data_IF_541452553329
#
_entry.id   IF_541452553329
#
_cell.length_a   1.000
_cell.length_b   1.000
_cell.length_c   1.000
_cell.angle_alpha   90.00
_cell.angle_beta   90.00
_cell.angle_gamma   90.00
#
_symmetry.space_group_name_H-M   'P 1'
#
loop_
_entity.id
_entity.type
_entity.pdbx_description
1 polymer ?
#
# COMPACT_ATOMS: atom_id res chain seq x y z
N UNK A 1 -20.29 -13.84 39.60
CA UNK A 1 -18.95 -13.55 39.06
C UNK A 1 -19.00 -14.09 37.62
N UNK A 2 -18.98 -12.97 36.84
CA UNK A 2 -19.16 -13.42 35.26
C UNK A 2 -18.10 -12.93 34.23
N UNK A 3 -18.07 -14.03 33.46
CA UNK A 3 -16.92 -13.86 32.11
C UNK A 3 -17.82 -13.49 30.91
N UNK A 4 -17.31 -12.32 30.13
CA UNK A 4 -17.64 -11.42 29.07
C UNK A 4 -16.80 -12.00 28.04
N UNK A 5 -17.35 -12.39 26.84
CA UNK A 5 -16.39 -12.88 25.82
C UNK A 5 -16.90 -11.56 24.52
N UNK A 6 -18.07 -10.81 24.61
CA UNK A 6 -18.31 -10.42 23.53
C UNK A 6 -19.32 -8.83 24.05
N UNK A 7 -18.67 -7.74 23.47
CA UNK A 7 -19.78 -6.78 23.53
C UNK A 7 -21.55 -6.56 23.43
N UNK A 8 -22.26 -7.54 22.90
CA UNK A 8 -23.40 -7.43 23.48
C UNK A 8 -23.72 -8.02 24.45
N UNK A 9 -22.98 -9.16 25.25
CA UNK A 9 -23.09 -9.82 26.24
C UNK A 9 -22.50 -8.45 27.95
N UNK A 10 -22.11 -7.87 27.50
CA UNK A 10 -21.72 -6.91 28.31
C UNK A 10 -22.35 -6.06 28.20
N UNK A 11 -22.88 -4.86 27.22
CA UNK A 11 -24.56 -4.41 27.27
C UNK A 11 -25.57 -4.57 27.90
N UNK A 12 -25.58 -6.31 27.85
CA UNK A 12 -26.88 -6.74 28.57
C UNK A 12 -26.71 -6.71 30.59
N UNK A 13 -25.45 -7.09 30.55
CA UNK A 13 -24.53 -7.45 32.10
C UNK A 13 -24.48 -6.28 32.35
N UNK A 14 -24.39 -4.97 31.95
CA UNK A 14 -23.90 -3.08 32.32
C UNK A 14 -24.84 -2.63 32.14
N UNK A 15 -25.78 -2.20 33.61
CA UNK A 15 -26.86 -0.93 33.40
C UNK A 15 -26.43 0.07 32.46
N UNK A 16 -27.55 1.08 31.78
CA UNK A 16 -27.49 1.61 31.24
C UNK A 16 -26.98 3.10 31.48
N UNK A 17 -27.01 3.08 32.95
CA UNK A 17 -27.45 4.24 33.48
C UNK A 17 -25.46 4.96 33.66
N UNK A 18 -25.00 3.45 34.42
CA UNK A 18 -23.30 3.34 34.75
C UNK A 18 -22.67 3.65 32.94
N UNK A 19 -23.47 3.14 31.94
CA UNK A 19 -22.17 3.19 31.13
C UNK A 19 -22.50 4.94 30.30
N UNK A 20 -23.78 5.00 30.57
CA UNK A 20 -24.23 6.93 30.45
C UNK A 20 -23.19 7.82 30.84
N UNK A 21 -22.76 7.35 32.66
CA UNK A 21 -21.64 7.80 33.15
C UNK A 21 -20.24 7.65 33.17
N UNK A 22 -19.91 6.17 32.40
CA UNK A 22 -18.33 5.84 32.29
C UNK A 22 -18.39 5.43 31.07
N UNK A 23 -18.57 6.73 29.33
CA UNK A 23 -18.69 6.96 28.90
C UNK A 23 -17.33 6.37 27.79
N UNK A 24 -16.00 6.67 28.14
CA UNK A 24 -14.99 6.31 27.79
C UNK A 24 -14.43 5.17 27.73
N UNK A 25 -14.79 4.48 29.32
CA UNK A 25 -14.62 3.49 29.61
C UNK A 25 -15.52 1.81 29.13
N UNK A 26 -16.75 2.51 28.77
CA UNK A 26 -17.67 2.06 27.85
C UNK A 26 -17.05 1.44 26.94
N UNK A 27 -16.86 2.46 25.29
CA UNK A 27 -16.27 2.59 24.93
C UNK A 27 -14.82 1.76 24.82
N UNK A 28 -14.15 1.93 25.59
CA UNK A 28 -13.31 1.03 25.81
C UNK A 28 -13.00 -0.11 26.03
N UNK A 29 -13.70 -1.07 26.50
CA UNK A 29 -14.51 -2.17 27.20
C UNK A 29 -15.19 -2.81 25.86
N UNK A 30 -16.06 -1.80 25.06
CA UNK A 30 -16.41 -2.37 23.66
C UNK A 30 -15.55 -2.78 22.93
N UNK A 31 -14.51 -1.67 22.75
CA UNK A 31 -13.42 -1.81 21.24
C UNK A 31 -12.45 -3.13 21.95
N UNK A 32 -12.13 -3.21 23.28
CA UNK A 32 -11.34 -4.38 23.82
C UNK A 32 -12.21 -5.74 23.56
N UNK A 33 -13.48 -5.75 23.69
CA UNK A 33 -14.31 -6.93 23.05
C UNK A 33 -14.20 -7.62 21.86
N UNK A 34 -14.39 -6.00 21.23
CA UNK A 34 -14.50 -5.97 19.57
C UNK A 34 -13.37 -7.28 18.44
N UNK A 35 -12.06 -6.82 20.03
CA UNK A 35 -10.75 -7.01 19.32
C UNK A 35 -10.86 -8.87 20.11
N UNK A 36 -11.65 -9.43 20.62
CA UNK A 36 -11.27 -10.69 21.12
C UNK A 36 -10.79 -10.73 22.33
N UNK A 37 -11.04 -9.71 23.09
CA UNK A 37 -10.61 -9.70 24.21
C UNK A 37 -11.91 -10.34 25.14
N UNK A 38 -11.08 -10.79 26.39
CA UNK A 38 -12.33 -11.52 27.25
C UNK A 38 -12.13 -10.72 28.64
N UNK A 39 -13.35 -10.32 29.22
CA UNK A 39 -13.40 -9.50 30.58
C UNK A 39 -14.01 -10.16 31.70
N UNK A 40 -13.44 -10.59 32.87
CA UNK A 40 -14.54 -11.07 34.08
C UNK A 40 -14.76 -9.71 35.04
N UNK A 41 -15.72 -9.61 35.39
CA UNK A 41 -16.56 -8.25 35.83
C UNK A 41 -16.61 -9.26 37.46
N UNK A 42 -16.79 -8.36 38.97
CA UNK A 42 -17.24 -8.94 40.38
C UNK A 42 -18.83 -7.76 40.38
N UNK A 43 -19.66 -8.58 40.66
CA UNK A 43 -21.08 -7.72 41.07
C UNK A 43 -21.76 -7.21 40.00
N UNK A 44 -23.38 -7.01 40.30
CA UNK A 44 -23.71 -6.64 38.86
C UNK A 44 -24.05 -5.10 39.28
N UNK A 45 -24.09 -4.18 40.22
CA UNK A 45 -23.72 -2.55 40.26
C UNK A 45 -22.09 -2.29 40.63
N UNK A 46 -20.97 -2.78 41.16
CA UNK A 46 -19.63 -2.35 41.29
C UNK A 46 -19.13 -3.11 40.52
N UNK A 47 -19.19 -3.12 39.34
CA UNK A 47 -18.91 -3.79 38.02
C UNK A 47 -16.56 -3.91 38.18
N UNK A 48 -16.05 -4.33 39.19
CA UNK A 48 -14.97 -4.79 39.62
C UNK A 48 -14.12 -5.28 38.40
N UNK A 49 -13.24 -4.89 37.59
CA UNK A 49 -12.51 -5.38 36.48
C UNK A 49 -11.65 -6.41 36.73
N UNK A 50 -11.46 -7.24 37.10
CA UNK A 50 -10.74 -8.77 37.51
C UNK A 50 -9.88 -9.21 36.47
N UNK A 51 -10.08 -9.26 35.61
CA UNK A 51 -9.63 -9.60 34.48
C UNK A 51 -9.66 -9.28 33.17
N UNK A 52 -8.55 -8.28 32.48
CA UNK A 52 -7.67 -8.68 31.95
C UNK A 52 -7.24 -7.77 33.63
N UNK A 53 -5.80 -8.52 34.04
CA UNK A 53 -5.32 -7.76 35.62
C UNK A 53 -3.95 -6.55 35.32
N UNK A 54 -3.83 -5.74 35.46
CA UNK A 54 -2.70 -4.93 35.12
C UNK A 54 -1.34 -5.35 34.84
N UNK A 55 -1.19 -6.20 35.07
CA UNK A 55 -0.08 -6.82 34.39
C UNK A 55 -0.22 -7.43 32.79
N UNK A 56 -1.05 -8.17 32.94
CA UNK A 56 -1.87 -9.14 31.61
C UNK A 56 -1.57 -7.57 30.58
N UNK A 57 -2.39 -6.31 31.08
CA UNK A 57 -2.70 -5.18 30.14
C UNK A 57 -1.23 -4.62 29.63
N UNK A 58 -0.63 -4.13 30.66
CA UNK A 58 1.09 -3.57 30.44
C UNK A 58 1.67 -4.33 29.20
N UNK A 59 1.37 -5.75 29.19
CA UNK A 59 1.96 -7.14 28.54
C UNK A 59 1.53 -6.34 27.15
N UNK A 60 0.27 -6.70 27.16
CA UNK A 60 -0.03 -6.06 25.99
C UNK A 60 -0.40 -4.86 25.13
N UNK A 61 0.00 -3.65 25.99
CA UNK A 61 0.34 -2.91 25.74
C UNK A 61 1.40 -2.85 24.63
N UNK A 62 2.47 -3.37 25.72
CA UNK A 62 3.83 -3.69 25.41
C UNK A 62 4.02 -4.11 23.75
N UNK A 63 3.65 -5.17 23.75
CA UNK A 63 2.94 -6.19 22.51
C UNK A 63 2.58 -5.16 21.27
N UNK A 64 1.77 -4.66 21.35
CA UNK A 64 0.92 -3.75 20.68
C UNK A 64 1.61 -2.26 20.31
N UNK A 65 2.81 -2.09 21.02
CA UNK A 65 3.75 -0.95 20.78
C UNK A 65 4.68 -1.82 19.85
N UNK A 66 5.05 -2.86 20.00
CA UNK A 66 6.15 -3.57 19.29
C UNK A 66 5.64 -3.52 17.87
N UNK A 67 4.54 -4.27 17.55
CA UNK A 67 3.98 -4.53 16.43
C UNK A 67 3.48 -2.75 15.96
N UNK A 68 3.15 -1.83 16.58
CA UNK A 68 2.93 -0.40 15.78
C UNK A 68 4.33 0.23 15.48
N UNK A 69 5.41 0.00 15.98
CA UNK A 69 6.77 0.30 15.67
C UNK A 69 7.02 -0.02 14.16
N UNK A 70 6.90 -1.68 14.32
CA UNK A 70 7.21 -2.14 13.03
C UNK A 70 6.29 -1.43 11.73
N UNK A 71 5.14 -1.56 12.21
CA UNK A 71 4.38 -0.68 11.08
C UNK A 71 4.67 0.29 10.56
N UNK A 72 5.08 1.50 11.47
CA UNK A 72 5.57 2.50 11.17
C UNK A 72 6.74 2.34 10.56
N UNK A 73 7.66 1.26 10.58
CA UNK A 73 9.12 1.34 10.02
C UNK A 73 8.52 0.85 8.16
N UNK A 74 7.74 0.10 8.18
CA UNK A 74 6.77 -0.42 7.08
C UNK A 74 6.45 0.57 6.12
N UNK A 75 5.19 1.59 6.38
CA UNK A 75 4.95 2.73 6.31
C UNK A 75 6.12 3.65 5.65
N UNK A 76 6.92 4.25 6.19
CA UNK A 76 8.20 5.25 6.05
C UNK A 76 8.62 4.36 4.68
N UNK A 77 8.75 3.01 4.61
CA UNK A 77 9.75 2.17 3.39
C UNK A 77 8.87 2.48 2.40
N UNK A 78 7.68 2.28 2.85
CA UNK A 78 6.64 2.44 1.19
C UNK A 78 6.34 3.90 0.65
N UNK A 79 6.56 4.68 1.91
CA UNK A 79 6.16 6.26 1.42
C UNK A 79 7.33 6.89 0.29
N UNK A 80 8.40 6.10 1.25
CA UNK A 80 9.95 6.75 0.40
C UNK A 80 10.16 5.86 -1.20
N UNK A 81 9.82 4.60 -1.07
CA UNK A 81 9.36 3.84 -2.21
C UNK A 81 9.00 4.46 -3.42
N UNK A 82 7.29 4.91 -2.98
CA UNK A 82 6.37 5.17 -3.77
C UNK A 82 7.11 6.82 -4.25
N UNK A 83 7.58 7.99 -3.33
CA UNK A 83 7.83 8.88 -3.41
C UNK A 83 9.47 8.81 -4.46
N UNK A 84 10.32 7.81 -4.34
CA UNK A 84 11.29 7.62 -5.52
C UNK A 84 10.58 6.86 -6.84
N UNK A 85 9.71 6.42 -6.71
CA UNK A 85 8.94 5.86 -7.67
C UNK A 85 8.11 7.41 -8.50
N UNK A 86 7.47 8.36 -7.60
CA UNK A 86 7.30 9.17 -8.51
C UNK A 86 8.39 9.79 -9.08
N UNK A 87 9.42 10.38 -8.21
CA UNK A 87 10.43 11.51 -8.70
C UNK A 87 11.30 10.76 -9.60
N UNK A 88 11.65 9.63 -9.63
CA UNK A 88 12.58 8.96 -10.83
C UNK A 88 11.67 8.67 -12.39
N UNK A 89 10.16 8.81 -12.10
CA UNK A 89 9.61 9.00 -13.32
C UNK A 89 9.75 10.21 -13.79
N UNK A 90 9.22 10.90 -12.72
CA UNK A 90 9.63 12.53 -13.21
C UNK A 90 11.04 13.09 -14.14
N UNK A 91 11.84 12.92 -13.16
CA UNK A 91 13.12 13.32 -13.63
C UNK A 91 13.94 12.00 -15.01
N UNK A 92 13.34 10.69 -15.18
CA UNK A 92 13.32 9.87 -15.93
C UNK A 92 12.85 10.78 -17.41
N UNK A 93 11.94 10.85 -17.33
CA UNK A 93 11.19 12.14 -18.08
C UNK A 93 11.72 13.25 -18.80
N UNK A 94 12.03 14.00 -18.15
CA UNK A 94 13.07 15.07 -18.37
C UNK A 94 14.37 14.92 -18.65
N UNK A 95 15.08 13.66 -18.31
CA UNK A 95 16.56 13.53 -18.58
C UNK A 95 16.58 13.03 -20.01
N UNK A 96 15.60 12.33 -20.38
CA UNK A 96 15.43 11.75 -21.70
C UNK A 96 15.76 12.85 -22.90
N UNK A 97 15.64 14.30 -22.56
CA UNK A 97 15.71 15.17 -23.48
C UNK A 97 17.77 15.53 -23.52
N UNK A 98 18.18 14.80 -22.67
CA UNK A 98 19.84 15.34 -22.66
C UNK A 98 20.61 13.62 -22.92
N UNK A 99 19.48 12.69 -23.64
CA UNK A 99 20.33 11.52 -23.73
C UNK A 99 20.39 11.36 -25.61
N UNK A 100 21.66 11.13 -25.80
CA UNK A 100 21.54 11.24 -27.44
C UNK A 100 20.93 10.06 -27.80
N UNK A 101 20.31 9.11 -27.48
CA UNK A 101 19.66 8.09 -27.61
C UNK A 101 18.40 9.00 -27.86
N UNK A 102 17.80 9.54 -27.54
CA UNK A 102 16.83 10.56 -27.86
C UNK A 102 16.52 11.34 -29.19
N UNK A 103 17.42 11.76 -29.27
CA UNK A 103 17.85 12.68 -30.52
C UNK A 103 18.39 11.57 -31.34
N UNK A 104 18.78 11.25 -31.51
CA UNK A 104 18.59 9.85 -32.73
C UNK A 104 17.08 9.31 -33.30
N UNK A 105 16.33 9.28 -31.72
CA UNK A 105 14.78 8.62 -32.41
C UNK A 105 14.08 9.62 -32.95
N UNK A 106 14.70 10.93 -32.06
CA UNK A 106 13.66 12.02 -33.03
C UNK A 106 14.34 12.54 -34.77
N UNK A 107 15.31 12.87 -34.50
CA UNK A 107 16.34 12.71 -35.80
C UNK A 107 15.74 11.43 -37.35
N UNK A 108 15.73 10.20 -36.40
CA UNK A 108 14.72 9.34 -37.54
C UNK A 108 13.47 9.14 -38.05
N UNK A 109 13.11 9.38 -36.77
CA UNK A 109 11.09 9.98 -36.99
C UNK A 109 11.09 11.03 -38.04
N UNK A 110 11.99 12.29 -38.19
CA UNK A 110 11.63 13.29 -38.96
C UNK A 110 12.26 13.02 -40.50
N UNK A 111 13.54 11.80 -40.52
CA UNK A 111 13.96 11.73 -41.55
C UNK A 111 13.70 11.00 -42.40
N UNK A 112 13.52 10.00 -41.78
CA UNK A 112 13.53 8.06 -42.24
C UNK A 112 11.89 7.73 -42.38
N UNK A 113 11.69 7.74 -43.66
CA UNK A 113 9.88 7.60 -43.63
C UNK A 113 9.38 6.02 -43.16
N UNK A 114 9.94 4.84 -43.43
CA UNK A 114 10.42 3.59 -43.34
C UNK A 114 10.67 3.45 -41.19
N UNK A 115 11.24 4.35 -40.81
CA UNK A 115 11.67 4.52 -39.17
C UNK A 115 10.46 4.73 -38.96
N UNK A 116 9.53 5.67 -39.13
CA UNK A 116 9.01 6.32 -38.75
C UNK A 116 7.29 5.88 -39.31
N UNK A 117 6.81 4.44 -40.09
CA UNK A 117 6.16 3.55 -40.10
C UNK A 117 6.57 2.53 -38.94
N UNK A 118 7.46 2.12 -38.72
CA UNK A 118 8.07 1.43 -37.87
C UNK A 118 8.04 1.47 -36.15
N UNK A 119 7.76 3.05 -36.07
CA UNK A 119 7.49 3.64 -34.85
C UNK A 119 5.75 3.55 -34.67
N UNK A 120 4.91 3.96 -35.53
CA UNK A 120 3.80 4.31 -35.30
C UNK A 120 3.30 2.99 -35.26
N UNK A 121 3.74 2.01 -36.04
CA UNK A 121 3.02 0.46 -35.40
C UNK A 121 3.62 -0.43 -33.83
N UNK A 122 4.92 -0.02 -33.64
CA UNK A 122 5.46 -0.63 -32.45
C UNK A 122 5.38 0.12 -31.26
N UNK A 123 5.34 1.48 -31.32
CA UNK A 123 5.06 2.38 -30.22
C UNK A 123 6.19 1.79 -29.23
N UNK A 124 7.27 2.21 -29.12
CA UNK A 124 8.26 1.85 -28.37
C UNK A 124 7.84 2.99 -27.02
N UNK A 125 8.42 2.41 -25.97
CA UNK A 125 8.49 3.45 -24.64
C UNK A 125 9.64 4.25 -24.80
N UNK A 126 9.83 5.43 -25.90
CA UNK A 126 10.83 6.10 -25.46
C UNK A 126 11.35 6.91 -24.29
N UNK A 127 9.66 7.31 -23.28
CA UNK A 127 9.76 7.78 -22.01
C UNK A 127 10.51 7.20 -21.12
N UNK A 128 10.95 5.77 -21.61
CA UNK A 128 11.79 5.02 -20.27
C UNK A 128 12.86 4.70 -20.38
N UNK A 129 13.43 5.50 -21.61
CA UNK A 129 15.17 5.11 -21.89
C UNK A 129 16.03 5.11 -21.21
N UNK A 130 15.62 5.47 -19.67
CA UNK A 130 16.74 5.56 -19.03
C UNK A 130 16.69 4.55 -18.28
N UNK A 131 15.68 3.95 -17.86
CA UNK A 131 15.28 2.58 -17.28
C UNK A 131 16.66 1.64 -18.06
N UNK A 132 17.13 0.64 -17.39
CA UNK A 132 18.12 -0.55 -17.85
C UNK A 132 17.53 -1.25 -18.49
N UNK A 133 16.15 -1.80 -18.73
CA UNK A 133 15.40 -2.76 -18.97
C UNK A 133 15.13 -2.03 -20.08
N UNK A 134 14.27 -0.67 -20.26
CA UNK A 134 14.15 -0.73 -21.66
C UNK A 134 14.77 0.03 -22.60
N UNK A 135 16.13 0.46 -21.87
CA UNK A 135 16.69 0.84 -22.91
C UNK A 135 17.72 0.19 -24.03
N UNK A 136 17.72 -0.70 -23.50
CA UNK A 136 18.50 -2.07 -24.17
C UNK A 136 17.46 -2.36 -25.40
N UNK A 137 16.26 -2.47 -25.35
CA UNK A 137 15.38 -2.51 -26.47
C UNK A 137 15.11 -1.37 -27.37
N UNK A 138 15.10 -0.24 -26.68
CA UNK A 138 15.07 1.21 -27.59
C UNK A 138 16.35 1.61 -28.05
N UNK A 139 17.28 1.05 -27.61
CA UNK A 139 18.53 1.03 -28.33
C UNK A 139 19.09 0.24 -29.70
N UNK A 140 18.18 -1.18 -29.31
CA UNK A 140 18.02 -1.79 -30.43
C UNK A 140 17.24 -1.50 -31.59
N UNK A 141 15.97 -0.84 -31.20
CA UNK A 141 14.72 -0.62 -32.01
C UNK A 141 15.81 0.64 -32.81
N UNK A 142 16.27 1.51 -32.06
CA UNK A 142 16.99 2.51 -32.86
C UNK A 142 18.02 2.16 -33.78
N UNK A 143 19.23 1.32 -33.43
CA UNK A 143 20.24 1.05 -34.12
C UNK A 143 19.78 -0.02 -35.40
N UNK A 144 19.36 -0.68 -34.91
CA UNK A 144 18.83 -2.51 -35.76
C UNK A 144 17.80 -2.77 -36.84
N UNK A 145 18.19 -2.25 -38.23
CA UNK A 145 16.78 -2.23 -39.14
C UNK A 145 16.12 -3.48 -38.87
N UNK A 146 17.04 -4.99 -39.02
CA UNK A 146 16.31 -6.28 -38.96
C UNK A 146 15.84 -6.56 -37.93
N UNK A 147 16.00 -5.97 -36.37
CA UNK A 147 15.51 -6.12 -34.91
C UNK A 147 13.96 -5.42 -35.09
N UNK A 148 13.82 -3.94 -35.85
CA UNK A 148 13.15 -3.11 -36.13
C UNK A 148 11.55 -3.74 -36.80
N UNK A 149 12.34 -4.30 -38.08
CA UNK A 149 11.57 -4.98 -38.67
C UNK A 149 10.69 -6.27 -38.55
N UNK A 150 11.31 -7.21 -37.56
CA UNK A 150 10.87 -8.70 -36.53
C UNK A 150 9.95 -8.07 -35.62
N UNK A 151 10.21 -6.80 -34.80
CA UNK A 151 9.33 -6.44 -33.92
C UNK A 151 7.48 -5.85 -34.72
N UNK A 152 8.01 -5.03 -36.07
CA UNK A 152 7.05 -5.02 -36.74
C UNK A 152 6.17 -6.26 -37.68
N UNK A 153 6.90 -6.86 -37.58
CA UNK A 153 6.38 -8.43 -37.75
C UNK A 153 4.71 -8.88 -37.15
N UNK A 154 5.78 -8.79 -36.07
CA UNK A 154 5.60 -9.38 -34.95
C UNK A 154 3.95 -8.75 -34.37
N UNK A 155 3.84 -7.48 -34.52
CA UNK A 155 2.92 -6.51 -34.36
C UNK A 155 1.59 -6.94 -35.19
N UNK A 156 2.26 -6.57 -36.66
CA UNK A 156 1.10 -7.20 -37.69
C UNK A 156 0.84 -8.29 -37.55
N UNK A 157 1.09 -9.58 -37.35
CA UNK A 157 0.51 -11.01 -36.97
C UNK A 157 -1.20 -10.56 -36.24
N UNK A 158 -1.95 -11.45 -36.24
CA UNK A 158 -2.85 -11.57 -35.51
C UNK A 158 -3.20 -11.38 -34.36
N UNK A 159 -2.21 -12.31 -33.30
CA UNK A 159 -1.93 -12.24 -31.80
C UNK A 159 -1.35 -10.82 -31.79
N UNK A 160 -0.21 -10.16 -32.39
CA UNK A 160 0.35 -9.07 -31.83
C UNK A 160 -1.15 -8.06 -32.48
N UNK A 161 -1.88 -7.93 -33.23
CA UNK A 161 -3.01 -7.00 -33.19
C UNK A 161 -3.70 -6.48 -32.03
N UNK A 162 -4.12 -7.76 -31.48
CA UNK A 162 -5.02 -7.79 -30.02
C UNK A 162 -4.16 -7.81 -29.09
N UNK A 163 -3.18 -7.49 -29.01
CA UNK A 163 -1.97 -7.16 -27.76
C UNK A 163 -1.59 -5.41 -27.94
N UNK A 164 -2.05 -4.68 -26.59
CA UNK A 164 -1.53 -3.51 -26.40
C UNK A 164 -0.25 -2.93 -26.70
N UNK A 165 -0.03 -1.76 -27.26
CA UNK A 165 1.12 -1.54 -27.58
C UNK A 165 2.09 -1.16 -26.87
N UNK A 166 3.79 -1.47 -27.17
CA UNK A 166 4.61 -1.89 -26.17
C UNK A 166 4.81 -1.02 -25.24
N UNK A 167 4.76 0.54 -25.33
CA UNK A 167 5.06 1.25 -24.57
C UNK A 167 3.37 1.77 -23.96
N UNK A 168 2.02 0.96 -23.92
CA UNK A 168 1.11 0.93 -22.94
C UNK A 168 1.55 -0.29 -21.97
N UNK A 169 2.22 -1.61 -22.27
CA UNK A 169 2.49 -2.40 -21.42
C UNK A 169 3.25 -1.76 -20.38
N UNK A 170 4.73 -1.13 -21.21
CA UNK A 170 5.58 -0.30 -20.02
C UNK A 170 4.48 0.54 -18.97
N UNK A 171 4.24 1.34 -19.63
CA UNK A 171 3.36 2.66 -18.61
C UNK A 171 2.33 1.63 -17.68
N UNK A 172 1.72 0.77 -18.58
CA UNK A 172 0.56 -0.06 -17.50
C UNK A 172 1.45 -0.90 -16.47
N UNK A 173 2.53 -1.39 -16.39
CA UNK A 173 3.52 -2.24 -15.61
C UNK A 173 3.84 -1.00 -14.58
N UNK A 174 4.41 -0.08 -14.95
CA UNK A 174 4.39 1.22 -14.03
C UNK A 174 3.24 1.71 -13.02
N UNK A 175 2.35 1.83 -13.42
CA UNK A 175 0.80 2.14 -13.03
C UNK A 175 0.72 1.25 -12.13
N UNK A 176 0.58 -0.70 -12.65
CA UNK A 176 0.02 -1.05 -11.50
C UNK A 176 0.85 -1.32 -10.06
N UNK A 177 2.63 -0.82 -10.42
CA UNK A 177 3.38 -0.95 -9.26
C UNK A 177 3.51 0.00 -8.38
N UNK A 178 2.83 1.09 -8.98
CA UNK A 178 1.93 2.66 -7.79
C UNK A 178 0.88 1.71 -7.20
N UNK A 179 0.23 1.51 -8.04
CA UNK A 179 -1.43 0.96 -7.27
C UNK A 179 -0.77 -0.04 -6.22
N UNK A 180 -0.18 -0.99 -6.12
CA UNK A 180 0.43 -1.56 -5.52
C UNK A 180 0.85 -1.70 -4.17
N UNK A 181 2.10 -0.50 -4.79
CA UNK A 181 2.44 0.53 -3.41
C UNK A 181 1.84 1.08 -2.88
N UNK A 182 0.36 1.52 -3.21
CA UNK A 182 -0.69 3.05 -2.40
C UNK A 182 -1.82 1.87 -1.68
N UNK A 183 -1.82 0.68 -2.50
CA UNK A 183 -2.52 -0.48 -1.40
C UNK A 183 -1.87 -1.17 -0.55
N UNK A 184 -0.88 -1.28 -0.40
CA UNK A 184 -0.05 -1.82 0.40
C UNK A 184 0.34 -0.47 1.62
N UNK A 185 0.36 0.71 1.11
CA UNK A 185 0.35 2.06 2.11
C UNK A 185 -0.95 1.99 2.67
N UNK A 186 -2.46 1.73 2.08
CA UNK A 186 -3.42 1.98 2.65
C UNK A 186 -3.98 0.89 3.66
N UNK A 187 -3.49 -0.03 3.29
CA UNK A 187 -3.57 -1.58 4.26
C UNK A 187 -2.61 -0.88 5.52
N UNK A 188 -1.28 -0.87 5.29
CA UNK A 188 -0.61 -0.55 6.67
C UNK A 188 -1.28 0.66 7.27
N UNK A 189 -1.93 1.81 6.68
CA UNK A 189 -2.82 2.65 7.51
C UNK A 189 -3.76 2.40 8.55
N UNK A 190 -4.53 1.47 8.09
CA UNK A 190 -5.73 0.61 8.71
C UNK A 190 -4.77 -0.32 9.50
N UNK A 191 -4.19 -0.91 9.76
CA UNK A 191 -3.65 -1.55 10.45
C UNK A 191 -2.89 -0.66 11.93
N UNK A 192 -2.13 0.28 11.39
CA UNK A 192 -2.03 1.34 12.45
C UNK A 192 -2.67 1.90 13.13
N UNK A 193 -3.97 2.01 12.48
CA UNK A 193 -5.06 2.79 13.00
C UNK A 193 -6.27 1.60 14.30
N UNK A 194 -6.34 0.91 14.13
CA UNK A 194 -6.68 -0.63 14.55
C UNK A 194 -5.73 -0.59 15.91
N UNK A 195 -4.54 -0.38 15.53
CA UNK A 195 -3.36 -0.53 16.74
C UNK A 195 -3.73 0.68 17.61
N UNK A 196 -3.63 1.74 17.38
CA UNK A 196 -3.85 2.89 17.76
C UNK A 196 -5.37 2.76 18.80
N UNK A 197 -6.40 2.34 18.42
CA UNK A 197 -7.43 2.08 18.92
C UNK A 197 -7.30 1.34 20.01
N UNK A 198 -7.00 0.27 19.52
CA UNK A 198 -6.29 -0.81 20.94
C UNK A 198 -5.76 -0.54 21.79
N UNK A 199 -4.26 0.41 21.74
CA UNK A 199 -3.72 1.04 22.53
C UNK A 199 -4.61 2.18 23.43
N UNK A 200 -5.35 2.97 23.20
CA UNK A 200 -6.26 3.47 23.79
C UNK A 200 -7.20 2.88 24.59
N UNK A 201 -7.70 1.96 24.20
CA UNK A 201 -8.75 0.95 24.61
C UNK A 201 -7.85 0.61 25.92
N UNK A 202 -7.18 -0.12 25.88
CA UNK A 202 -6.13 -0.67 26.81
C UNK A 202 -5.18 0.09 27.99
N UNK A 203 -5.24 1.34 27.41
CA UNK A 203 -4.58 2.33 28.42
C UNK A 203 -5.62 2.94 29.36
N UNK A 204 -7.03 2.66 28.82
CA UNK A 204 -7.98 3.47 29.79
C UNK A 204 -8.28 2.20 30.48
N UNK A 205 -8.73 0.86 30.04
CA UNK A 205 -8.33 -0.53 30.90
C UNK A 205 -7.29 -0.45 31.81
N UNK A 206 -6.66 0.00 31.63
CA UNK A 206 -5.35 0.07 32.63
C UNK A 206 -5.19 1.52 33.89
N UNK A 207 -6.21 2.22 33.57
CA UNK A 207 -6.05 2.92 34.69
C UNK A 207 -7.41 2.70 35.58
N UNK A 208 -8.66 1.66 35.08
CA UNK A 208 -9.50 1.40 35.92
C UNK A 208 -9.27 -0.14 36.37
N UNK A 209 -8.20 -1.06 36.00
CA UNK A 209 -8.02 -2.34 36.27
C UNK A 209 -7.24 -1.95 38.06
N UNK A 210 -7.35 -2.99 38.57
CA UNK A 210 -7.05 -2.83 40.25
C UNK A 210 -5.19 -3.55 40.35
#
# INVERSE_FOLDING_TARGET
>A
MRIIGSASEYKKYVAEEWRKRNQDLDKAITTYLEMGGVLKLNGQDNTELIYPNKRRILYQIEEIKKKRTYIDKQLRFFERKRRSFITNNFFTNASRFIDPLYWQHILKINLDKEYRKSVDIVDPPITLMRDKKWRKMIKMFVNNAEYRERLKEARTSIIGKRRSSVRENAEKSIRNNIEAIDARIKQLREERRKFSRRLRALNTLLSWAK
#
